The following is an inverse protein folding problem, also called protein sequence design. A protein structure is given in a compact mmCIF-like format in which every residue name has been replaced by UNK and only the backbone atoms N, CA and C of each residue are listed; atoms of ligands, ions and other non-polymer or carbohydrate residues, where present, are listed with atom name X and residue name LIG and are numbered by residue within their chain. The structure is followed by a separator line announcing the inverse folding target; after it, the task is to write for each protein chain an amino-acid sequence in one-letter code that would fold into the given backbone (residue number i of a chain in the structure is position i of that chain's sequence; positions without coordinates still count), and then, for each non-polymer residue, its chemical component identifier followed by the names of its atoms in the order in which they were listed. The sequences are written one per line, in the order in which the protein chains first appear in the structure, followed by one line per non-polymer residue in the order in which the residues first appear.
data_IF_802131546989
#
_entry.id   IF_802131546989
#
_cell.length_a   1.000
_cell.length_b   1.000
_cell.length_c   1.000
_cell.angle_alpha   90.00
_cell.angle_beta   90.00
_cell.angle_gamma   90.00
#
_symmetry.space_group_name_H-M   'P 1'
#
loop_
_entity.id
_entity.type
_entity.pdbx_description
1 polymer ?
#
# COMPACT_ATOMS: atom_id res chain seq x y z
N UNK A 1 8.49 -11.60 14.65
CA UNK A 1 7.70 -10.49 14.60
C UNK A 1 9.67 -9.99 15.03
N UNK A 2 10.33 -8.87 14.25
CA UNK A 2 11.19 -8.07 14.39
C UNK A 2 9.80 -7.01 13.96
N UNK A 3 10.78 -5.78 15.16
CA UNK A 3 10.11 -4.33 14.85
C UNK A 3 8.85 -4.07 14.98
N UNK A 4 8.05 -4.20 16.20
CA UNK A 4 6.78 -3.49 16.57
C UNK A 4 6.98 -1.86 17.64
N UNK A 5 8.08 -1.77 18.19
CA UNK A 5 9.11 -0.86 18.40
C UNK A 5 10.01 -0.51 17.74
N UNK A 6 10.24 -0.63 16.54
CA UNK A 6 11.25 0.05 15.24
C UNK A 6 10.55 1.26 15.16
N UNK A 7 10.88 2.12 14.73
CA UNK A 7 10.11 3.58 14.96
C UNK A 7 10.04 3.47 13.17
N UNK A 8 11.31 2.95 12.33
CA UNK A 8 11.44 3.00 10.75
C UNK A 8 9.93 1.94 10.46
N UNK A 9 9.56 1.34 11.37
CA UNK A 9 8.76 -0.01 10.62
C UNK A 9 7.19 0.57 11.02
N UNK A 10 6.82 1.50 11.68
CA UNK A 10 5.78 2.23 12.19
C UNK A 10 5.34 3.16 11.18
N UNK A 11 6.49 4.10 10.58
CA UNK A 11 6.35 5.50 9.35
C UNK A 11 6.32 4.23 8.09
N UNK A 12 7.01 3.72 8.25
CA UNK A 12 6.90 2.47 6.59
C UNK A 12 5.29 2.00 6.48
N UNK A 13 4.64 1.56 7.92
CA UNK A 13 3.18 1.20 7.73
C UNK A 13 2.10 2.21 7.67
N UNK A 14 2.73 3.46 8.08
CA UNK A 14 1.91 4.60 7.72
C UNK A 14 1.70 5.03 6.68
N UNK A 15 2.35 4.85 5.76
CA UNK A 15 2.30 4.92 4.21
C UNK A 15 1.47 4.68 3.81
N UNK A 16 1.02 5.83 2.43
CA UNK A 16 -0.94 5.04 1.98
C UNK A 16 -0.23 3.90 0.67
N UNK A 17 -1.04 3.29 0.63
CA UNK A 17 -1.06 2.38 -0.56
C UNK A 17 -2.49 2.47 -0.95
N UNK A 18 -2.65 2.00 -2.48
CA UNK A 18 -3.70 1.95 -3.25
C UNK A 18 -4.37 0.50 -3.20
N UNK A 19 -5.70 0.96 -2.17
CA UNK A 19 -6.17 -0.93 -2.52
C UNK A 19 -7.88 -0.70 -3.51
N UNK A 20 -8.03 -1.88 -3.32
CA UNK A 20 -9.37 -2.17 -4.34
C UNK A 20 -10.30 -2.82 -3.31
N UNK A 21 -11.03 -2.17 -2.84
CA UNK A 21 -12.68 -2.86 -1.96
C UNK A 21 -13.33 -4.18 -2.89
N UNK A 22 -13.03 -4.91 -2.29
CA UNK A 22 -13.50 -6.36 -2.80
C UNK A 22 -15.10 -6.57 -2.40
N UNK A 23 -14.68 -6.25 -1.25
CA UNK A 23 -16.70 -6.04 -0.71
C UNK A 23 -16.93 -4.54 -0.55
N UNK A 24 -18.81 -4.41 -0.52
CA UNK A 24 -19.28 -3.11 0.17
C UNK A 24 -18.87 -3.27 1.51
N UNK A 25 -18.36 -1.98 2.01
CA UNK A 25 -18.17 -1.79 3.25
C UNK A 25 -19.13 -0.17 3.82
N UNK A 26 -19.78 -0.70 4.99
CA UNK A 26 -20.64 0.86 5.54
C UNK A 26 -20.06 1.37 6.48
N UNK A 27 -20.66 2.56 6.79
CA UNK A 27 -19.53 3.52 8.14
C UNK A 27 -18.11 3.56 7.69
N UNK A 28 -17.91 3.44 6.58
CA UNK A 28 -16.54 4.03 6.08
C UNK A 28 -15.97 5.20 5.34
N UNK A 29 -17.06 5.34 4.92
CA UNK A 29 -17.05 6.75 4.12
C UNK A 29 -15.75 8.46 3.89
N UNK A 30 -15.57 7.64 5.34
CA UNK A 30 -14.36 8.52 5.58
C UNK A 30 -13.38 8.32 4.79
N UNK A 31 -13.25 7.09 4.44
CA UNK A 31 -12.03 6.52 3.24
C UNK A 31 -11.95 6.62 2.19
N UNK A 32 -13.35 7.36 1.54
CA UNK A 32 -13.81 7.62 0.01
C UNK A 32 -14.00 9.13 0.78
N UNK A 33 -13.35 9.83 -0.26
CA UNK A 33 -13.46 11.41 0.00
C UNK A 33 -14.53 11.83 -0.94
N UNK A 34 -14.55 10.84 -2.15
CA UNK A 34 -15.79 11.43 -2.90
C UNK A 34 -16.94 10.34 -2.83
N UNK A 35 -17.01 9.87 -2.06
CA UNK A 35 -18.23 8.94 -1.44
C UNK A 35 -19.65 9.83 -1.01
N UNK A 36 -20.63 10.00 -1.62
CA UNK A 36 -22.03 11.36 -1.48
C UNK A 36 -22.87 9.74 0.27
N UNK A 37 -22.07 9.18 0.38
CA UNK A 37 -22.88 8.21 1.15
C UNK A 37 -22.13 7.52 2.06
N UNK A 38 -22.15 7.28 3.84
CA UNK A 38 -20.87 6.35 4.22
C UNK A 38 -20.68 5.18 3.78
N UNK A 39 -20.56 4.71 3.09
CA UNK A 39 -20.28 3.32 2.78
C UNK A 39 -19.05 3.37 1.44
N UNK A 40 -18.91 2.71 1.13
CA UNK A 40 -18.06 1.89 -0.24
C UNK A 40 -18.51 1.33 -0.58
N UNK A 41 -18.42 1.39 -1.41
CA UNK A 41 -18.84 0.19 -3.25
C UNK A 41 -17.84 -0.54 -2.60
N UNK A 42 -18.42 -1.74 -3.61
CA UNK A 42 -17.54 -2.73 -4.13
C UNK A 42 -16.67 -2.88 -5.60
N UNK A 43 -14.95 -2.40 -5.68
CA UNK A 43 -14.23 -2.02 -6.65
C UNK A 43 -13.85 -1.10 -6.65
N UNK A 44 -14.09 0.06 -5.67
CA UNK A 44 -14.32 1.62 -5.06
C UNK A 44 -11.58 1.30 -5.13
N UNK A 45 -11.38 2.29 -5.59
CA UNK A 45 -10.61 2.20 -5.43
C UNK A 45 -10.36 3.40 -4.27
N UNK A 46 -9.28 3.21 -3.39
CA UNK A 46 -8.99 3.96 -2.12
C UNK A 46 -7.25 3.79 -1.70
N UNK A 47 -6.99 4.92 -1.23
CA UNK A 47 -5.79 4.73 -0.43
C UNK A 47 -6.04 4.77 0.65
N UNK A 48 -5.41 3.61 1.28
CA UNK A 48 -5.51 3.39 2.81
C UNK A 48 -3.93 3.28 3.76
N UNK A 49 -3.72 3.86 4.94
CA UNK A 49 -2.12 3.06 5.41
C UNK A 49 -2.05 1.96 5.13
N UNK A 50 -0.95 1.76 5.24
CA UNK A 50 -0.25 0.01 4.99
C UNK A 50 -0.81 -0.84 6.14
N UNK A 51 -0.97 -0.26 6.96
CA UNK A 51 -1.15 -1.27 8.62
C UNK A 51 -2.95 -1.65 8.38
N UNK A 52 -3.35 -0.57 8.05
CA UNK A 52 -4.91 -0.83 7.83
C UNK A 52 -5.19 -1.92 6.73
N UNK A 53 -4.26 -1.47 5.25
CA UNK A 53 -4.69 -2.19 4.30
C UNK A 53 -4.20 -3.85 4.32
N UNK A 54 -3.11 -4.11 5.25
CA UNK A 54 -2.43 -5.38 4.94
C UNK A 54 -3.88 -6.15 5.76
N UNK A 55 -4.07 -5.74 7.43
CA UNK A 55 -5.34 -6.19 7.66
C UNK A 55 -6.34 -6.51 6.85
N UNK A 56 -7.28 -5.62 6.67
CA UNK A 56 -8.05 -6.03 5.27
C UNK A 56 -8.25 -6.76 4.31
N UNK A 57 -6.43 -7.13 3.92
CA UNK A 57 -6.26 -7.99 2.70
C UNK A 57 -6.47 -9.46 3.44
N UNK A 58 -6.15 -9.74 4.45
CA UNK A 58 -5.91 -10.69 5.35
C UNK A 58 -7.05 -11.42 5.50
N UNK A 59 -8.20 -10.33 5.21
CA UNK A 59 -9.76 -10.71 5.77
C UNK A 59 -10.59 -10.68 4.29
N UNK A 60 -10.01 -10.94 3.25
CA UNK A 60 -10.31 -10.98 1.85
C UNK A 60 -11.15 -9.78 1.07
N UNK A 61 -11.07 -8.73 2.33
CA UNK A 61 -12.09 -7.40 2.51
C UNK A 61 -11.43 -6.24 1.31
N UNK A 62 -10.26 -5.82 0.81
CA UNK A 62 -9.78 -5.52 0.13
C UNK A 62 -8.56 -6.42 -0.85
N UNK A 63 -7.81 -5.86 -2.13
CA UNK A 63 -7.07 -6.58 -2.89
C UNK A 63 -5.78 -4.93 -2.82
N UNK A 64 -4.97 -5.12 -2.25
CA UNK A 64 -3.58 -4.44 -2.73
C UNK A 64 -3.26 -4.16 -3.73
N UNK A 65 -2.92 -2.94 -4.18
CA UNK A 65 -2.92 -2.93 -5.71
C UNK A 65 -1.18 -2.55 -5.64
N UNK A 66 -0.26 -3.05 -6.78
CA UNK A 66 1.21 -3.10 -6.40
C UNK A 66 1.62 -1.57 -6.49
N UNK A 67 1.97 -0.80 -5.36
CA UNK A 67 3.02 0.40 -5.61
C UNK A 67 3.98 0.92 -6.87
N UNK A 68 3.60 2.12 -7.54
CA UNK A 68 4.19 2.97 -8.65
C UNK A 68 5.66 1.81 -8.16
N UNK A 69 6.04 2.31 -7.47
CA UNK A 69 7.72 2.34 -6.94
C UNK A 69 8.20 0.29 -7.11
N UNK A 70 7.03 -0.70 -7.36
CA UNK A 70 7.67 -1.40 -7.43
C UNK A 70 6.68 -1.84 -9.07
N UNK A 71 6.41 -0.96 -9.92
CA UNK A 71 6.16 -1.29 -11.20
C UNK A 71 7.04 -1.76 -12.10
N UNK A 72 6.50 -2.46 -13.26
CA UNK A 72 7.73 -2.54 -14.36
C UNK A 72 8.74 -2.08 -14.48
N UNK A 73 8.11 -0.66 -14.80
CA UNK A 73 8.80 -0.02 -15.33
C UNK A 73 10.20 0.49 -13.89
N UNK A 74 10.32 0.76 -13.01
CA UNK A 74 10.94 0.88 -11.96
C UNK A 74 12.10 -0.70 -11.86
N UNK A 75 11.01 -2.11 -12.33
CA UNK A 75 11.98 -3.06 -11.99
C UNK A 75 12.91 -3.41 -13.48
N UNK A 76 12.34 -2.76 -14.72
CA UNK A 76 13.28 -2.58 -15.63
C UNK A 76 14.71 -1.64 -15.82
N UNK A 77 13.94 -0.71 -14.83
CA UNK A 77 15.42 -0.04 -14.83
C UNK A 77 16.45 -0.29 -13.75
N UNK A 78 15.82 -1.07 -12.71
CA UNK A 78 16.88 -1.76 -11.73
C UNK A 78 17.69 -2.95 -12.67
N UNK A 79 16.93 -3.25 -12.97
CA UNK A 79 17.69 -4.31 -13.84
C UNK A 79 18.98 -3.80 -15.09
N UNK A 80 18.66 -2.48 -15.60
CA UNK A 80 19.50 -2.09 -16.54
C UNK A 80 21.08 -1.77 -15.47
N UNK A 81 20.57 -0.77 -15.02
CA UNK A 81 21.80 -0.71 -14.01
C UNK A 81 21.35 0.06 -11.89
N UNK A 82 20.78 -0.69 -11.11
CA UNK A 82 20.60 -0.23 -9.73
C UNK A 82 21.22 1.03 -9.27
N UNK A 83 22.61 1.54 -9.73
CA UNK A 83 23.62 2.71 -9.09
C UNK A 83 22.50 3.49 -9.93
N UNK A 84 22.30 3.64 -10.77
CA UNK A 84 21.16 4.70 -11.54
C UNK A 84 19.96 5.06 -11.12
N UNK A 85 19.33 4.30 -10.04
CA UNK A 85 17.90 4.58 -9.78
C UNK A 85 18.23 4.88 -8.13
N UNK A 86 17.45 6.26 -8.05
CA UNK A 86 17.29 6.61 -6.60
C UNK A 86 15.95 5.88 -6.18
N UNK A 87 16.02 5.33 -5.50
CA UNK A 87 15.08 4.98 -4.67
C UNK A 87 14.55 5.25 -3.36
N UNK A 88 14.82 6.62 -3.23
CA UNK A 88 14.72 7.20 -1.56
C UNK A 88 13.82 8.27 -2.59
N UNK A 89 13.74 8.59 -3.46
CA UNK A 89 12.86 9.32 -3.68
C UNK A 89 11.70 9.09 -4.61
N UNK A 90 11.77 7.54 -4.88
CA UNK A 90 10.28 6.79 -5.62
C UNK A 90 9.81 6.44 -4.44
N UNK A 91 10.54 5.89 -3.24
CA UNK A 91 10.10 5.32 -2.06
C UNK A 91 11.19 5.23 -0.74
N UNK A 92 11.04 5.86 0.24
CA UNK A 92 11.84 6.08 1.24
C UNK A 92 12.22 5.12 1.79
N UNK A 93 11.15 3.91 2.51
CA UNK A 93 10.92 2.35 2.71
C UNK A 93 11.13 1.31 1.30
N UNK A 94 11.88 1.80 0.43
CA UNK A 94 11.78 0.48 -0.48
C UNK A 94 12.00 -0.58 -0.50
N UNK A 95 13.19 -1.05 0.58
CA UNK A 95 13.28 -2.64 0.72
C UNK A 95 12.24 -3.31 2.01
N UNK A 96 12.16 -1.96 3.25
CA UNK A 96 10.97 -2.63 3.91
C UNK A 96 9.48 -2.99 3.44
N UNK A 97 9.03 -1.89 2.91
CA UNK A 97 8.17 -2.52 1.74
C UNK A 97 7.76 -3.77 1.15
N UNK A 98 8.92 -3.58 0.23
CA UNK A 98 9.16 -4.56 -0.61
C UNK A 98 8.64 -6.46 0.35
N UNK A 99 9.85 -6.45 1.23
CA UNK A 99 9.92 -7.08 2.03
C UNK A 99 8.53 -7.62 2.75
N UNK A 100 7.22 -6.79 2.82
CA UNK A 100 6.30 -7.03 3.47
C UNK A 100 5.06 -6.85 2.10
N UNK A 101 4.84 -6.67 1.50
CA UNK A 101 4.21 -6.78 0.24
C UNK A 101 4.45 -7.97 -0.85
N UNK A 102 5.60 -8.84 -0.83
CA UNK A 102 6.29 -9.87 -1.73
C UNK A 102 5.61 -10.72 0.01
N UNK A 103 4.86 -11.97 -0.95
CA UNK A 103 4.39 -13.21 0.32
C UNK A 103 6.15 -13.73 0.88
#
# INVERSE_FOLDING_TARGET
MPGYYDINDILMEEEPIAVVFQVGANGVGLLDPGAETNSVEKGAKVDLPFWLAHELYLRQAVSISIPACFGQKTRKEIQADAACVDLRIRCPYFYELGCKIVP
#
